data_IF_387477541890
#
_entry.id   IF_387477541890
#
_cell.length_a   1.000
_cell.length_b   1.000
_cell.length_c   1.000
_cell.angle_alpha   90.00
_cell.angle_beta   90.00
_cell.angle_gamma   90.00
#
_symmetry.space_group_name_H-M   'P 1'
#
loop_
_entity.id
_entity.type
_entity.pdbx_description
1 polymer ?
#
# COMPACT_ATOMS: atom_id res chain seq x y z
N UNK A 1 -13.21 44.92 -0.06
CA UNK A 1 -13.94 43.71 -0.65
C UNK A 1 -12.82 42.28 -0.12
N UNK A 2 -12.08 41.76 1.19
CA UNK A 2 -11.01 41.54 1.73
C UNK A 2 -11.05 40.16 0.88
N UNK A 3 -10.23 40.10 0.16
CA UNK A 3 -9.92 38.70 -0.39
C UNK A 3 -9.17 37.69 0.79
N UNK A 4 -10.49 37.03 1.42
CA UNK A 4 -9.89 35.60 2.32
C UNK A 4 -8.45 34.85 1.47
N UNK A 5 -7.52 35.37 2.01
CA UNK A 5 -6.31 34.27 2.20
C UNK A 5 -6.56 33.36 2.94
N UNK A 6 -7.35 32.07 1.51
CA UNK A 6 -6.98 30.94 2.70
C UNK A 6 -5.59 30.24 3.00
N UNK A 7 -5.24 30.23 3.81
CA UNK A 7 -3.99 29.71 4.30
C UNK A 7 -4.12 28.28 3.70
N UNK A 8 -3.47 27.75 2.59
CA UNK A 8 -2.85 26.46 1.90
C UNK A 8 -2.39 25.75 3.29
N UNK A 9 -3.80 24.99 3.80
CA UNK A 9 -2.30 24.16 4.87
C UNK A 9 -2.01 22.89 4.16
N UNK A 10 -0.32 22.27 4.70
CA UNK A 10 0.04 21.34 3.63
C UNK A 10 -0.91 20.28 3.55
N UNK A 11 -0.75 19.78 2.23
CA UNK A 11 -1.37 18.11 1.55
C UNK A 11 -1.03 17.59 2.91
N UNK A 12 -1.97 16.83 3.53
CA UNK A 12 -1.65 15.26 3.93
C UNK A 12 -1.35 14.21 3.42
N UNK A 13 -0.40 13.60 3.58
CA UNK A 13 0.14 11.97 3.27
C UNK A 13 -0.59 11.21 4.20
N UNK A 14 -0.77 10.02 4.47
CA UNK A 14 -1.29 9.06 4.80
C UNK A 14 -0.86 7.47 3.87
N UNK A 15 -0.11 7.21 5.45
CA UNK A 15 1.08 6.31 5.19
C UNK A 15 0.69 4.72 5.67
N UNK A 16 0.56 3.50 4.59
CA UNK A 16 -0.28 2.39 5.03
C UNK A 16 0.96 1.05 4.88
N UNK A 17 1.66 0.78 6.01
CA UNK A 17 2.22 -0.52 6.55
C UNK A 17 1.33 -1.82 5.94
N UNK A 18 2.17 -2.87 5.10
CA UNK A 18 1.65 -3.79 5.30
C UNK A 18 1.72 -4.79 6.11
N UNK A 19 1.48 -6.15 5.98
CA UNK A 19 1.06 -7.66 7.03
C UNK A 19 3.05 -7.56 7.29
N UNK A 20 3.37 -8.00 8.55
CA UNK A 20 5.02 -8.30 9.07
C UNK A 20 5.65 -6.90 9.00
N UNK A 21 4.93 -5.76 8.58
CA UNK A 21 5.99 -4.41 8.62
C UNK A 21 5.38 -3.69 10.07
N UNK A 22 5.97 -2.45 10.24
CA UNK A 22 5.59 -1.35 11.22
C UNK A 22 5.52 -0.15 10.29
N UNK A 23 5.03 1.19 10.82
CA UNK A 23 5.01 2.14 10.15
C UNK A 23 6.65 2.36 10.11
N UNK A 24 7.61 2.18 10.73
CA UNK A 24 9.18 2.44 10.09
C UNK A 24 9.55 1.75 9.01
N UNK A 25 8.93 0.86 8.10
CA UNK A 25 9.12 0.68 6.52
C UNK A 25 8.68 2.11 6.53
N UNK A 26 8.25 2.94 6.47
CA UNK A 26 7.89 4.52 5.53
C UNK A 26 8.82 5.25 6.01
N UNK A 27 9.67 5.22 6.84
CA UNK A 27 10.60 6.20 7.46
C UNK A 27 11.55 6.88 6.56
N UNK A 28 11.97 6.49 5.39
CA UNK A 28 12.60 6.95 4.49
C UNK A 28 11.63 8.00 3.50
N UNK A 29 10.13 7.81 2.82
CA UNK A 29 9.43 8.21 2.60
C UNK A 29 8.86 8.78 3.58
N UNK A 30 8.64 8.96 4.70
CA UNK A 30 8.85 10.11 5.67
C UNK A 30 8.81 11.51 5.66
N UNK A 31 10.35 11.10 5.82
CA UNK A 31 11.39 11.80 5.57
C UNK A 31 11.74 12.64 4.32
N UNK A 32 11.33 12.03 3.19
CA UNK A 32 11.92 12.38 1.79
C UNK A 32 10.40 13.64 1.63
N UNK A 33 9.11 13.12 1.99
CA UNK A 33 8.25 13.81 1.72
C UNK A 33 7.77 14.94 2.88
N UNK A 34 8.26 15.11 4.15
CA UNK A 34 8.60 15.89 4.81
C UNK A 34 9.29 16.95 4.18
N UNK A 35 10.15 16.70 3.87
CA UNK A 35 11.10 17.53 2.96
C UNK A 35 10.68 18.22 1.94
N UNK A 36 9.84 17.97 0.99
CA UNK A 36 9.15 17.75 0.24
C UNK A 36 8.05 19.32 0.39
N UNK A 37 7.86 19.59 2.06
CA UNK A 37 6.20 20.21 2.34
C UNK A 37 5.58 19.67 2.78
N UNK A 38 5.42 18.23 2.24
CA UNK A 38 3.68 17.63 3.04
C UNK A 38 4.18 17.05 4.48
N UNK A 39 2.39 17.50 4.82
CA UNK A 39 2.06 16.69 6.10
C UNK A 39 1.97 15.29 6.25
N UNK A 40 3.20 14.21 6.86
CA UNK A 40 3.14 13.17 6.28
C UNK A 40 3.12 12.01 7.93
N UNK A 41 1.81 11.26 8.18
CA UNK A 41 1.26 10.17 8.91
C UNK A 41 1.92 9.07 8.94
N UNK A 42 2.10 7.71 9.44
CA UNK A 42 2.15 7.16 9.27
C UNK A 42 1.92 6.02 10.49
N UNK A 43 0.53 6.27 10.87
CA UNK A 43 -0.05 5.27 11.91
C UNK A 43 0.32 3.86 11.76
N UNK A 44 0.52 3.23 13.22
CA UNK A 44 0.33 1.81 13.21
C UNK A 44 -1.03 0.98 13.00
N UNK A 45 -0.88 0.11 12.79
CA UNK A 45 -2.26 -0.80 12.99
C UNK A 45 -2.78 -1.11 14.14
N UNK A 46 -3.91 -1.14 15.00
CA UNK A 46 -4.22 -1.25 16.29
C UNK A 46 -3.33 -2.10 17.30
N UNK A 47 -3.04 -1.79 18.24
CA UNK A 47 -1.61 -3.01 19.09
C UNK A 47 -0.37 -2.56 18.66
N UNK A 48 -0.35 -2.06 17.28
CA UNK A 48 0.87 -1.97 16.66
C UNK A 48 1.98 -0.75 17.53
N UNK A 49 1.54 0.08 18.44
CA UNK A 49 1.98 1.25 18.58
C UNK A 49 3.25 1.05 19.60
N UNK A 50 4.09 0.09 18.78
CA UNK A 50 5.42 0.06 19.45
C UNK A 50 6.43 -0.26 18.96
N UNK A 51 8.25 -0.17 19.19
CA UNK A 51 8.81 -0.76 18.26
C UNK A 51 9.15 -1.76 18.24
N UNK A 52 9.70 -2.34 16.63
CA UNK A 52 10.02 -3.96 16.15
C UNK A 52 10.16 -5.01 17.08
N UNK A 53 10.98 -4.20 18.11
CA UNK A 53 11.58 -5.32 19.12
C UNK A 53 10.59 -5.92 19.94
N UNK A 54 10.04 -4.84 20.78
CA UNK A 54 9.06 -4.80 21.10
C UNK A 54 7.53 -5.85 21.10
N UNK A 55 7.20 -5.28 19.99
CA UNK A 55 6.07 -6.05 19.22
C UNK A 55 6.40 -7.80 19.07
N UNK A 56 8.16 -7.93 18.76
CA UNK A 56 8.67 -9.11 18.27
C UNK A 56 7.97 -10.03 19.67
N UNK A 57 8.72 -9.41 20.72
CA UNK A 57 8.91 -10.22 22.30
C UNK A 57 7.37 -10.35 22.48
N UNK A 58 6.00 -9.33 22.10
CA UNK A 58 4.52 -9.67 22.82
C UNK A 58 4.24 -9.45 21.46
N UNK A 59 3.75 -10.40 20.88
CA UNK A 59 2.21 -9.95 19.48
C UNK A 59 1.34 -10.60 19.82
N UNK A 60 0.72 -10.68 20.76
CA UNK A 60 -0.29 -10.43 21.86
C UNK A 60 -1.24 -9.50 21.08
N UNK A 61 -1.24 -8.48 20.45
CA UNK A 61 -2.38 -7.79 20.47
C UNK A 61 -2.43 -7.81 18.12
N UNK A 62 -1.73 -8.97 17.72
CA UNK A 62 -1.85 -9.50 16.35
C UNK A 62 -2.68 -10.51 16.57
N UNK A 63 -3.04 -10.99 17.29
CA UNK A 63 -3.91 -12.48 17.99
C UNK A 63 -5.41 -11.96 17.42
N UNK A 64 -5.98 -12.68 16.34
CA UNK A 64 -7.61 -11.98 16.06
C UNK A 64 -7.93 -10.89 15.75
N UNK A 65 -6.72 -10.16 15.25
CA UNK A 65 -6.89 -8.83 14.67
C UNK A 65 -7.48 -8.85 13.55
N UNK A 66 -8.48 -8.23 12.83
CA UNK A 66 -9.21 -8.39 11.79
C UNK A 66 -9.08 -6.91 10.59
N UNK A 67 -9.16 -7.99 9.46
CA UNK A 67 -9.15 -6.60 8.40
C UNK A 67 -9.67 -5.46 8.76
N UNK A 68 -10.95 -5.62 8.65
CA UNK A 68 -12.27 -4.25 9.22
C UNK A 68 -11.62 -3.93 10.43
N UNK A 69 -11.17 -4.26 11.27
CA UNK A 69 -10.69 -3.08 12.56
C UNK A 69 -9.91 -2.52 11.86
N UNK A 70 -8.46 -2.68 11.35
CA UNK A 70 -7.80 -1.98 10.69
C UNK A 70 -8.50 -0.81 9.90
N UNK A 71 -9.17 -1.33 8.97
CA UNK A 71 -9.78 0.02 8.23
C UNK A 71 -10.28 0.72 8.90
N UNK A 72 -11.38 0.36 9.42
CA UNK A 72 -12.28 1.24 10.57
C UNK A 72 -11.02 1.94 11.42
N UNK A 73 -10.11 1.77 11.84
CA UNK A 73 -9.18 2.42 12.11
C UNK A 73 -8.57 3.43 11.27
N UNK A 74 -8.01 2.95 10.52
CA UNK A 74 -7.65 4.31 9.64
C UNK A 74 -8.79 5.01 8.78
N UNK A 75 -10.06 4.86 8.44
CA UNK A 75 -10.74 5.34 7.76
C UNK A 75 -11.34 6.72 9.44
N UNK A 76 -10.47 6.16 11.15
CA UNK A 76 -11.49 7.45 12.04
C UNK A 76 -10.36 8.38 11.97
N UNK A 77 -8.96 7.39 11.63
CA UNK A 77 -7.95 8.86 11.86
C UNK A 77 -8.46 9.87 10.29
N UNK A 78 -8.36 9.44 9.14
CA UNK A 78 -8.62 10.16 8.01
C UNK A 78 -10.05 11.48 8.55
N UNK A 79 -11.05 10.52 8.76
CA UNK A 79 -11.92 11.37 8.79
C UNK A 79 -11.78 12.84 9.87
N UNK A 80 -11.20 12.62 10.71
CA UNK A 80 -10.69 13.59 11.62
C UNK A 80 -9.49 14.72 10.56
N UNK A 81 -8.97 14.35 9.44
CA UNK A 81 -8.45 15.52 8.85
C UNK A 81 -8.88 16.40 8.54
N UNK A 82 -8.43 17.83 8.69
CA UNK A 82 -9.00 19.28 7.76
C UNK A 82 -9.62 19.02 6.37
N UNK A 83 -8.57 17.94 5.66
CA UNK A 83 -8.94 18.02 4.20
C UNK A 83 -8.76 16.77 3.86
N UNK A 84 -8.99 15.81 2.44
CA UNK A 84 -8.93 14.48 2.36
C UNK A 84 -7.53 14.17 2.13
N UNK A 85 -6.90 13.52 2.75
CA UNK A 85 -5.19 13.71 2.14
C UNK A 85 -5.11 12.46 1.04
N UNK A 86 -4.12 12.43 0.59
CA UNK A 86 -3.25 11.30 -0.08
C UNK A 86 -3.02 10.69 0.36
N UNK A 87 -3.31 8.92 0.28
CA UNK A 87 -3.77 7.46 0.90
C UNK A 87 -3.14 6.99 0.23
N UNK A 88 -1.21 6.61 0.67
CA UNK A 88 -0.44 5.63 0.23
C UNK A 88 -0.34 4.32 1.14
N UNK A 89 -0.50 2.96 -0.08
CA UNK A 89 -0.49 1.54 0.96
C UNK A 89 0.61 0.79 0.33
N UNK A 90 1.29 -0.17 0.94
CA UNK A 90 2.52 -0.95 0.96
C UNK A 90 1.55 -2.55 1.10
N UNK A 91 1.71 -3.55 0.00
CA UNK A 91 0.72 -4.74 0.53
C UNK A 91 -0.74 -4.92 0.89
N UNK A 92 -0.75 -5.05 1.79
CA UNK A 92 -1.69 -4.93 2.85
C UNK A 92 -2.21 -4.00 3.35
N UNK A 93 -1.59 -2.83 3.13
CA UNK A 93 -1.86 -1.25 3.08
C UNK A 93 -2.23 -0.83 1.70
N UNK A 94 -1.58 -1.35 0.63
CA UNK A 94 -2.56 -1.23 -0.66
C UNK A 94 -3.66 -1.44 -0.77
N UNK A 95 -3.99 -2.70 -0.17
CA UNK A 95 -5.59 -3.11 -0.26
C UNK A 95 -6.62 -2.18 0.72
N UNK A 96 -5.36 -1.88 2.12
CA UNK A 96 -6.56 -0.95 3.01
C UNK A 96 -6.98 0.16 2.23
N UNK A 97 -6.04 0.91 1.68
CA UNK A 97 -6.00 2.41 0.67
C UNK A 97 -7.14 1.92 -0.60
N UNK A 98 -7.10 0.84 -1.17
CA UNK A 98 -8.57 0.82 -2.49
C UNK A 98 -9.82 0.39 -1.45
N UNK A 99 -9.62 0.07 -0.06
CA UNK A 99 -11.34 -0.12 0.74
C UNK A 99 -11.15 1.32 1.26
N UNK A 100 -10.33 2.36 1.63
CA UNK A 100 -10.49 3.98 2.06
C UNK A 100 -11.35 4.90 0.72
N UNK A 101 -10.37 4.65 0.06
CA UNK A 101 -10.96 5.25 -1.38
C UNK A 101 -12.06 4.53 -2.11
N UNK A 102 -12.43 3.17 -1.85
CA UNK A 102 -13.81 3.20 -2.33
C UNK A 102 -15.12 3.74 -1.61
N UNK A 103 -14.59 3.73 -0.07
CA UNK A 103 -15.53 4.65 1.12
C UNK A 103 -15.29 5.84 0.79
N UNK A 104 -15.22 6.90 -0.03
CA UNK A 104 -15.19 7.88 -0.47
C UNK A 104 -13.85 9.22 0.45
N UNK A 105 -13.31 8.23 0.68
CA UNK A 105 -12.11 8.59 1.36
C UNK A 105 -10.48 9.21 0.85
N UNK A 106 -10.09 10.47 1.35
CA UNK A 106 -8.90 10.54 0.30
C UNK A 106 -9.07 11.43 -0.69
N UNK A 107 -8.01 11.82 -1.45
CA UNK A 107 -8.13 12.96 -2.60
C UNK A 107 -7.19 12.18 -3.57
N UNK A 108 -6.57 11.59 -3.60
CA UNK A 108 -6.30 9.85 -4.47
C UNK A 108 -5.36 9.09 -3.76
N UNK A 109 -5.28 8.33 -4.37
CA UNK A 109 -5.16 6.71 -3.72
C UNK A 109 -3.56 6.44 -4.54
N UNK A 110 -2.73 5.41 -3.33
CA UNK A 110 -1.59 4.75 -3.87
C UNK A 110 -1.31 3.67 -3.70
N UNK A 111 -1.67 2.22 -4.46
CA UNK A 111 -1.79 1.05 -3.85
C UNK A 111 -0.15 0.30 -4.61
N UNK A 112 0.61 0.40 -3.58
CA UNK A 112 1.81 -0.35 -3.54
C UNK A 112 2.01 -1.97 -3.78
N UNK A 113 2.33 -2.77 -4.68
CA UNK A 113 2.37 -4.00 -4.37
C UNK A 113 0.92 -4.44 -3.84
N UNK A 114 -0.01 -3.98 -4.31
CA UNK A 114 -1.29 -4.05 -3.45
C UNK A 114 -1.76 -5.50 -3.50
N UNK A 115 -1.99 -5.87 -1.80
CA UNK A 115 -2.75 -7.37 -2.08
C UNK A 115 -4.12 -7.31 -2.39
N UNK A 116 -4.63 -8.92 -2.95
CA UNK A 116 -6.14 -8.76 -3.53
C UNK A 116 -7.07 -8.06 -3.02
N UNK A 117 -8.29 -7.74 -4.22
CA UNK A 117 -9.47 -7.48 -3.13
C UNK A 117 -10.11 -8.56 -3.45
N UNK A 118 -11.27 -8.31 -3.04
CA UNK A 118 -11.99 -9.96 -2.78
C UNK A 118 -12.65 -10.09 -4.58
N UNK A 119 -12.47 -11.22 -4.86
CA UNK A 119 -12.66 -11.68 -6.12
C UNK A 119 -11.87 -11.90 -6.94
N UNK A 120 -11.01 -11.37 -6.78
CA UNK A 120 -9.08 -11.94 -7.53
C UNK A 120 -8.67 -12.77 -7.51
N UNK A 121 -9.39 -13.74 -8.35
CA UNK A 121 -8.65 -15.12 -8.00
C UNK A 121 -7.30 -15.64 -8.74
N UNK A 122 -6.71 -14.28 -8.46
CA UNK A 122 -4.89 -14.66 -9.40
C UNK A 122 -4.19 -15.30 -8.16
N UNK A 123 -3.53 -16.02 -8.25
CA UNK A 123 -2.87 -16.79 -7.20
C UNK A 123 -1.29 -17.55 -7.98
N UNK A 124 -0.61 -16.85 -8.12
CA UNK A 124 0.93 -17.27 -8.11
C UNK A 124 1.69 -18.30 -7.26
N UNK A 125 2.22 -19.29 -8.33
CA UNK A 125 3.08 -20.06 -7.25
C UNK A 125 4.03 -19.20 -5.93
N UNK A 126 4.47 -18.32 -6.24
CA UNK A 126 5.54 -17.65 -5.75
C UNK A 126 4.33 -17.07 -4.37
N UNK A 127 3.25 -16.60 -4.88
CA UNK A 127 2.54 -15.92 -3.59
C UNK A 127 1.89 -17.30 -2.65
N UNK A 128 1.59 -18.32 -2.98
CA UNK A 128 1.15 -19.39 -2.41
C UNK A 128 2.38 -19.70 -1.68
N UNK A 129 3.80 -19.93 -1.72
CA UNK A 129 4.82 -20.23 -1.49
C UNK A 129 4.98 -19.02 -0.10
N UNK A 130 5.01 -18.22 -0.60
CA UNK A 130 5.35 -16.82 0.57
C UNK A 130 3.84 -16.66 1.44
N UNK A 131 2.97 -16.90 1.73
CA UNK A 131 1.68 -17.18 2.69
C UNK A 131 1.77 -18.88 3.13
N UNK A 132 2.52 -19.65 2.54
CA UNK A 132 2.52 -20.87 3.31
C UNK A 132 2.69 -21.19 4.56
N UNK A 133 3.84 -20.06 4.71
CA UNK A 133 4.19 -20.42 6.64
C UNK A 133 2.57 -19.78 7.71
N UNK A 134 1.91 -19.54 6.97
CA UNK A 134 0.71 -19.02 7.48
C UNK A 134 -0.63 -20.00 7.63
N UNK A 135 -0.63 -19.72 5.89
CA UNK A 135 -1.79 -20.87 5.09
C UNK A 135 -1.60 -22.03 5.26
N UNK A 136 -0.27 -22.93 5.36
CA UNK A 136 -0.15 -24.00 5.48
C UNK A 136 -0.56 -25.12 6.71
N UNK A 137 -1.23 -24.22 7.77
CA UNK A 137 -1.95 -24.54 9.10
C UNK A 137 -3.15 -24.37 9.29
N UNK A 138 -3.60 -24.74 8.71
CA UNK A 138 -5.53 -24.10 8.89
C UNK A 138 -5.97 -23.83 10.33
N UNK A 139 -4.86 -24.51 11.52
CA UNK A 139 -5.47 -23.99 12.89
C UNK A 139 -4.24 -22.91 13.49
N UNK A 140 -4.08 -22.00 12.00
CA UNK A 140 -3.13 -20.66 12.88
C UNK A 140 -4.09 -19.75 12.99
N UNK A 141 -5.34 -19.35 12.50
CA UNK A 141 -5.76 -18.42 12.23
C UNK A 141 -5.54 -17.57 13.22
N UNK A 142 -6.23 -17.70 14.52
CA UNK A 142 -6.22 -16.70 16.03
C UNK A 142 -4.79 -16.50 16.17
N UNK A 143 -3.35 -16.52 15.49
CA UNK A 143 -2.14 -17.00 15.93
C UNK A 143 -1.70 -15.61 15.33
N UNK A 144 -0.43 -15.25 15.93
CA UNK A 144 0.69 -14.23 14.83
C UNK A 144 1.81 -15.53 14.52
N UNK A 145 2.47 -14.94 13.40
CA UNK A 145 3.46 -16.18 12.78
C UNK A 145 4.36 -14.58 12.18
N UNK A 146 6.19 -14.95 12.97
CA UNK A 146 7.06 -14.63 12.07
C UNK A 146 7.36 -15.46 10.88
N UNK A 147 7.86 -15.07 9.62
CA UNK A 147 8.85 -15.72 8.89
C UNK A 147 10.31 -15.44 9.17
N UNK A 148 10.79 -16.91 9.21
CA UNK A 148 12.10 -17.26 9.15
C UNK A 148 12.88 -16.22 8.36
N UNK A 149 14.06 -15.94 8.50
CA UNK A 149 14.93 -14.68 7.84
C UNK A 149 14.97 -15.83 6.45
N UNK A 150 15.09 -16.38 5.81
CA UNK A 150 15.07 -17.02 4.78
C UNK A 150 13.86 -17.01 4.16
N UNK A 151 12.68 -17.18 4.57
CA UNK A 151 11.38 -17.08 4.29
C UNK A 151 10.96 -15.30 3.88
N UNK A 152 11.57 -14.71 4.89
CA UNK A 152 11.69 -13.21 4.34
C UNK A 152 12.55 -13.02 3.02
N UNK A 153 13.53 -13.38 3.23
CA UNK A 153 14.44 -13.24 1.87
C UNK A 153 13.76 -13.52 0.55
N UNK A 154 12.83 -14.67 0.41
CA UNK A 154 12.23 -15.13 -0.68
C UNK A 154 11.35 -14.26 -0.75
N UNK A 155 10.30 -14.03 0.01
CA UNK A 155 9.00 -12.69 -0.17
C UNK A 155 9.37 -12.08 -0.12
N UNK A 156 10.29 -11.24 0.61
CA UNK A 156 10.20 -9.75 0.31
C UNK A 156 11.51 -9.32 -0.09
N UNK A 157 12.91 -10.09 -0.05
CA UNK A 157 14.35 -9.42 -0.59
C UNK A 157 14.96 -10.30 -1.38
N UNK A 158 14.17 -11.17 -2.48
CA UNK A 158 14.61 -12.04 -3.00
C UNK A 158 15.23 -11.86 -3.81
N UNK A 159 15.88 -10.38 -4.56
CA UNK A 159 17.16 -9.92 -4.86
C UNK A 159 18.49 -9.32 -4.78
N UNK A 160 18.50 -9.46 -2.99
CA UNK A 160 19.17 -9.13 -2.38
C UNK A 160 19.87 -10.08 -1.56
N UNK A 161 21.53 -10.07 -1.42
CA UNK A 161 22.35 -11.03 -0.91
C UNK A 161 21.78 -11.53 1.03
N UNK A 162 21.87 -12.82 1.55
CA UNK A 162 21.44 -12.97 2.33
C UNK A 162 21.93 -12.06 3.68
N UNK A 163 22.76 -12.05 3.55
CA UNK A 163 23.62 -10.59 4.63
C UNK A 163 22.46 -9.35 4.94
N UNK A 164 22.38 -8.50 3.44
CA UNK A 164 22.04 -7.14 2.98
C UNK A 164 19.78 -8.03 3.85
N UNK A 165 19.75 -8.87 3.66
CA UNK A 165 18.16 -8.77 4.10
C UNK A 165 17.91 -9.58 4.90
N UNK A 166 19.24 -10.03 5.55
CA UNK A 166 19.14 -9.97 7.46
C UNK A 166 18.87 -8.69 8.24
N UNK A 167 19.66 -7.79 6.80
CA UNK A 167 19.70 -6.49 8.07
C UNK A 167 18.57 -5.93 7.77
N UNK A 168 17.78 -5.95 6.53
CA UNK A 168 16.13 -5.45 6.24
C UNK A 168 14.98 -6.51 7.51
N UNK A 169 14.88 -7.36 7.19
CA UNK A 169 14.43 -8.30 8.35
C UNK A 169 14.66 -7.80 9.90
N UNK A 170 16.19 -7.74 9.74
CA UNK A 170 16.13 -7.38 11.76
C UNK A 170 15.75 -5.51 11.89
N UNK A 171 15.62 -4.85 10.89
CA UNK A 171 15.39 -3.58 10.54
C UNK A 171 13.31 -3.32 11.12
N UNK A 172 12.93 -4.35 10.07
CA UNK A 172 11.52 -3.80 10.38
C UNK A 172 10.41 -5.27 10.28
N UNK A 173 10.61 -6.19 9.91
CA UNK A 173 10.00 -7.44 10.08
C UNK A 173 9.00 -7.75 11.47
N UNK A 174 8.40 -8.12 11.58
CA UNK A 174 7.77 -8.35 12.89
C UNK A 174 6.55 -9.65 12.74
N UNK A 175 5.95 -10.72 13.46
CA UNK A 175 4.74 -11.23 12.93
C UNK A 175 3.49 -10.80 12.58
N UNK A 176 3.33 -11.73 11.90
CA UNK A 176 1.86 -10.94 11.36
C UNK A 176 0.44 -11.52 11.81
N UNK A 177 -0.30 -10.82 11.80
CA UNK A 177 -1.94 -11.29 12.45
C UNK A 177 -2.46 -12.44 10.89
N UNK A 178 -2.21 -13.56 11.26
CA UNK A 178 -2.71 -14.60 10.64
C UNK A 178 -4.51 -14.68 10.27
N UNK A 179 -5.19 -14.11 11.23
CA UNK A 179 -6.78 -13.94 10.34
C UNK A 179 -6.32 -13.16 9.59
N UNK A 180 -6.18 -11.66 9.23
CA UNK A 180 -5.68 -11.20 7.77
C UNK A 180 -5.60 -11.83 6.78
N UNK A 181 -4.49 -12.40 6.87
CA UNK A 181 -4.09 -13.18 5.56
C UNK A 181 -5.06 -14.71 5.05
N UNK A 182 -5.48 -15.29 6.34
CA UNK A 182 -7.02 -16.15 5.97
C UNK A 182 -8.36 -15.77 5.34
N UNK A 183 -8.32 -14.62 6.32
CA UNK A 183 -9.71 -13.45 5.34
C UNK A 183 -9.33 -13.36 4.16
N UNK A 184 -8.30 -12.41 3.56
CA UNK A 184 -8.18 -12.16 2.67
C UNK A 184 -8.35 -13.70 1.21
N UNK A 185 -7.24 -14.29 1.93
CA UNK A 185 -6.98 -15.76 1.16
C UNK A 185 -8.81 -15.85 1.10
N UNK A 186 -9.56 -16.24 2.27
CA UNK A 186 -10.72 -17.06 1.51
C UNK A 186 -11.80 -15.93 1.20
N UNK A 187 -11.55 -14.64 1.04
CA UNK A 187 -11.61 -13.59 -0.14
C UNK A 187 -11.93 -13.79 -1.53
N UNK A 188 -10.60 -14.00 -2.07
CA UNK A 188 -10.23 -14.70 -3.23
C UNK A 188 -11.76 -15.56 -4.11
N UNK A 189 -12.04 -16.16 -3.51
CA UNK A 189 -13.31 -16.98 -3.90
C UNK A 189 -14.61 -16.22 -3.66
N UNK A 190 -14.66 -15.44 -2.73
CA UNK A 190 -15.77 -14.90 -2.54
C UNK A 190 -16.10 -13.44 -2.94
N UNK A 191 -16.53 -12.71 -3.54
CA UNK A 191 -16.73 -11.56 -3.70
C UNK A 191 -17.53 -10.50 -2.96
N UNK A 192 -18.27 -11.02 -2.43
CA UNK A 192 -18.12 -10.47 -0.64
C UNK A 192 -17.67 -10.71 0.50
N UNK A 193 -16.22 -10.99 -0.06
CA UNK A 193 -15.40 -11.59 1.53
C UNK A 193 -14.87 -10.20 2.11
N UNK A 194 -13.97 -10.04 2.87
CA UNK A 194 -13.96 -9.45 4.01
C UNK A 194 -12.89 -8.13 3.33
N UNK A 195 -12.13 -8.13 2.22
CA UNK A 195 -11.32 -7.39 1.13
C UNK A 195 -12.59 -6.77 0.06
N UNK A 196 -13.74 -6.94 0.27
CA UNK A 196 -14.59 -6.18 -0.76
C UNK A 196 -14.95 -4.87 -0.87
N UNK A 197 -14.48 -4.40 -2.49
CA UNK A 197 -14.75 -2.78 -2.77
C UNK A 197 -16.12 -2.76 -4.11
N UNK A 198 -16.41 -1.89 -3.96
CA UNK A 198 -17.37 -1.58 -5.40
C UNK A 198 -16.39 -1.03 -7.12
N UNK A 199 -16.21 -1.91 -7.45
CA UNK A 199 -15.18 -1.75 -8.26
C UNK A 199 -16.20 -0.64 -9.48
N UNK A 200 -17.45 -0.65 -9.21
CA UNK A 200 -18.37 0.31 -10.61
C UNK A 200 -18.51 2.03 -9.84
N UNK A 201 -17.30 1.91 -8.26
CA UNK A 201 -17.78 3.34 -7.89
C UNK A 201 -17.01 4.40 -8.59
N UNK A 202 -17.81 5.21 -9.81
CA UNK A 202 -17.08 5.97 -10.29
C UNK A 202 -16.74 7.38 -9.56
N UNK A 203 -17.21 7.56 -8.26
CA UNK A 203 -17.62 8.69 -7.42
C UNK A 203 -16.09 8.52 -6.93
N UNK A 204 -15.32 7.36 -6.88
CA UNK A 204 -14.06 7.18 -5.71
C UNK A 204 -13.04 8.21 -6.36
N UNK A 205 -11.96 8.22 -5.12
CA UNK A 205 -10.70 9.02 -5.95
C UNK A 205 -9.96 8.33 -6.70
N UNK A 206 -9.09 9.08 -7.41
CA UNK A 206 -8.32 8.55 -8.83
C UNK A 206 -7.53 7.43 -7.69
N UNK A 207 -6.75 6.27 -8.41
CA UNK A 207 -6.28 5.28 -7.98
C UNK A 207 -5.12 5.29 -8.97
N UNK A 208 -3.94 4.87 -7.98
CA UNK A 208 -2.88 4.50 -9.11
C UNK A 208 -2.57 3.27 -8.20
N UNK A 209 -1.63 2.06 -9.06
CA UNK A 209 -1.28 0.84 -9.01
C UNK A 209 0.11 0.87 -9.22
N UNK A 210 0.92 0.57 -8.38
CA UNK A 210 1.97 0.66 -8.27
C UNK A 210 2.98 -1.11 -8.01
N UNK A 211 3.52 -1.76 -8.99
CA UNK A 211 4.03 -3.34 -9.03
C UNK A 211 5.49 -3.09 -9.45
N UNK A 212 6.25 -4.12 -8.21
CA UNK A 212 7.25 -4.97 -8.34
C UNK A 212 7.59 -5.36 -9.38
N UNK A 213 8.24 -6.03 -10.12
CA UNK A 213 8.55 -6.67 -11.17
C UNK A 213 8.97 -8.15 -11.06
N UNK A 214 9.36 -8.34 -10.12
CA UNK A 214 10.56 -9.24 -9.04
C UNK A 214 9.78 -9.24 -7.89
N UNK A 215 8.36 -9.16 -7.43
CA UNK A 215 7.94 -9.02 -6.59
C UNK A 215 7.25 -10.77 -6.11
N UNK A 216 7.91 -11.33 -5.18
CA UNK A 216 7.09 -12.76 -5.16
C UNK A 216 5.93 -12.99 -4.27
N UNK A 217 5.35 -11.68 -3.28
CA UNK A 217 4.15 -11.74 -2.60
C UNK A 217 3.08 -11.40 -3.26
N UNK A 218 3.20 -10.49 -3.98
CA UNK A 218 2.40 -9.86 -5.06
C UNK A 218 2.33 -9.46 -6.36
N UNK A 219 2.95 -10.44 -7.12
CA UNK A 219 3.57 -10.46 -8.67
C UNK A 219 3.07 -9.76 -9.54
N UNK A 220 3.02 -9.02 -10.31
CA UNK A 220 2.44 -7.60 -11.36
C UNK A 220 0.95 -8.25 -11.74
N UNK A 221 1.06 -9.74 -12.21
CA UNK A 221 -0.09 -10.04 -12.21
C UNK A 221 -1.45 -9.69 -11.42
N UNK A 222 -1.31 -10.01 -10.36
CA UNK A 222 -2.26 -9.78 -9.18
C UNK A 222 -2.74 -8.37 -9.44
N UNK A 223 -1.68 -7.16 -9.61
CA UNK A 223 -2.09 -5.66 -9.41
C UNK A 223 -3.25 -4.93 -10.94
N UNK A 224 -2.42 -6.07 -12.05
CA UNK A 224 -2.94 -6.19 -13.44
C UNK A 224 -4.61 -6.21 -13.20
N UNK A 225 -4.52 -7.18 -12.15
CA UNK A 225 -5.55 -8.26 -12.50
C UNK A 225 -7.18 -7.48 -11.56
N UNK A 226 -6.39 -6.73 -10.43
CA UNK A 226 -7.07 -5.68 -9.77
C UNK A 226 -7.20 -4.31 -10.53
N UNK A 227 -6.16 -3.80 -11.32
CA UNK A 227 -6.73 -2.81 -12.33
C UNK A 227 -7.74 -2.78 -13.12
N UNK A 228 -7.45 -4.14 -13.63
CA UNK A 228 -8.86 -4.88 -15.42
C UNK A 228 -10.22 -4.68 -14.41
N UNK A 229 -10.20 -4.80 -13.61
CA UNK A 229 -11.85 -5.10 -12.72
C UNK A 229 -12.24 -3.39 -12.64
N UNK A 230 -11.18 -2.42 -12.10
CA UNK A 230 -11.89 -1.20 -12.10
C UNK A 230 -12.36 -0.60 -13.09
N UNK A 231 -10.87 -0.51 -14.30
CA UNK A 231 -11.21 -0.15 -15.66
C UNK A 231 -12.36 -0.85 -16.30
N UNK A 232 -12.80 -2.08 -16.30
CA UNK A 232 -13.86 -2.41 -16.91
C UNK A 232 -15.19 -1.93 -16.37
N UNK A 233 -15.19 -1.49 -15.06
CA UNK A 233 -16.70 -1.35 -13.85
C UNK A 233 -16.74 0.25 -13.90
N UNK A 234 -15.65 0.82 -14.04
CA UNK A 234 -15.62 2.75 -13.28
C UNK A 234 -15.02 3.39 -14.10
N UNK A 235 -15.51 4.57 -14.50
CA UNK A 235 -14.99 5.99 -15.15
C UNK A 235 -14.18 6.45 -14.35
N UNK A 236 -13.83 6.10 -12.98
CA UNK A 236 -12.71 6.89 -12.20
C UNK A 236 -11.62 6.36 -12.77
N UNK A 237 -10.15 7.66 -12.37
CA UNK A 237 -9.42 7.12 -13.24
C UNK A 237 -8.38 5.96 -12.06
N UNK A 238 -8.06 5.31 -13.21
CA UNK A 238 -7.22 4.37 -12.55
C UNK A 238 -6.38 3.57 -13.15
N UNK A 239 -4.83 3.56 -13.01
CA UNK A 239 -3.58 3.86 -13.43
C UNK A 239 -2.82 2.89 -12.76
N UNK A 240 -1.69 1.93 -13.80
CA UNK A 240 -0.92 1.17 -13.51
C UNK A 240 1.06 1.61 -14.08
N UNK A 241 1.62 0.97 -12.49
CA UNK A 241 2.87 1.60 -13.44
C UNK A 241 3.67 0.24 -13.16
N UNK A 242 4.56 -0.68 -13.23
CA UNK A 242 5.18 -1.72 -12.85
C UNK A 242 6.89 -0.99 -13.20
N UNK A 243 7.29 -1.43 -11.72
CA UNK A 243 8.61 -0.90 -11.65
C UNK A 243 9.68 -2.20 -12.35
N UNK A 244 10.49 -2.47 -13.32
CA UNK A 244 11.02 -3.82 -13.31
C UNK A 244 12.29 -3.87 -12.11
N UNK A 245 12.69 -4.73 -11.98
CA UNK A 245 13.80 -5.44 -10.47
C UNK A 245 13.02 -5.50 -9.53
N UNK A 246 12.06 -4.37 -9.00
CA UNK A 246 11.85 -4.47 -7.82
C UNK A 246 11.02 -5.71 -7.37
N UNK A 247 11.49 -5.88 -5.86
CA UNK A 247 11.05 -7.12 -4.98
C UNK A 247 9.70 -6.37 -4.28
N UNK A 248 9.64 -7.12 -3.22
CA UNK A 248 8.20 -7.00 -2.57
C UNK A 248 8.77 -5.65 -1.71
N UNK A 249 9.49 -5.83 -1.49
CA UNK A 249 10.75 -4.77 -0.36
C UNK A 249 11.06 -3.18 -1.31
N UNK A 250 9.60 -3.14 -2.34
CA UNK A 250 10.09 -1.67 -3.37
C UNK A 250 10.27 -0.15 -2.29
N UNK A 251 9.29 -0.32 -1.49
CA UNK A 251 9.14 1.08 -0.52
C UNK A 251 10.97 0.91 0.28
N UNK A 252 11.56 0.37 0.94
CA UNK A 252 12.98 0.27 0.98
C UNK A 252 14.07 0.13 0.27
N UNK A 253 13.76 -0.36 -0.89
CA UNK A 253 15.10 -0.98 -1.61
C UNK A 253 15.58 -0.11 -2.44
N UNK A 254 16.74 -0.39 -2.53
CA UNK A 254 17.63 0.89 -3.18
C UNK A 254 17.13 1.43 -4.80
N UNK A 255 17.42 2.76 -4.80
CA UNK A 255 16.56 3.34 -5.69
C UNK A 255 15.18 3.68 -5.98
N UNK A 256 14.33 3.19 -3.84
CA UNK A 256 13.32 3.48 -3.81
C UNK A 256 12.52 5.06 -3.75
N UNK A 257 13.60 5.96 -4.27
CA UNK A 257 13.39 7.41 -4.29
C UNK A 257 12.41 7.71 -5.95
N UNK A 258 12.51 6.95 -6.96
CA UNK A 258 12.22 7.12 -7.89
C UNK A 258 10.57 6.29 -8.04
N UNK A 259 10.32 5.28 -6.82
CA UNK A 259 8.91 4.95 -6.98
C UNK A 259 8.55 5.93 -5.90
N UNK A 260 8.78 6.66 -5.35
CA UNK A 260 8.50 7.87 -4.08
C UNK A 260 7.75 9.18 -4.62
N UNK A 261 8.77 9.66 -5.65
CA UNK A 261 8.88 10.41 -6.34
C UNK A 261 8.16 10.46 -7.31
N UNK A 262 7.22 9.56 -7.86
CA UNK A 262 6.67 8.60 -9.23
C UNK A 262 5.19 8.31 -8.15
N UNK A 263 5.23 8.10 -7.47
CA UNK A 263 3.83 7.78 -6.39
C UNK A 263 3.08 9.65 -6.23
N UNK A 264 3.44 10.29 -5.88
CA UNK A 264 3.50 11.63 -5.47
C UNK A 264 3.57 12.52 -6.34
N UNK A 265 4.69 12.81 -7.17
CA UNK A 265 4.13 13.41 -8.82
C UNK A 265 2.41 12.81 -9.22
N UNK A 266 2.08 11.81 -9.55
CA UNK A 266 0.83 10.85 -10.00
C UNK A 266 -0.01 11.70 -9.65
N UNK A 267 0.11 11.40 -7.90
CA UNK A 267 -1.04 11.86 -6.79
C UNK A 267 -1.44 13.26 -6.93
N UNK A 268 -0.82 14.27 -6.95
CA UNK A 268 -0.43 15.96 -8.00
C UNK A 268 -1.12 15.82 -8.63
N UNK A 269 -0.93 15.32 -9.66
CA UNK A 269 -1.29 15.59 -11.01
C UNK A 269 -3.07 15.35 -10.89
N UNK A 270 -3.98 14.25 -10.13
CA UNK A 270 -4.85 13.22 -10.20
C UNK A 270 -5.57 13.69 -8.77
N UNK A 271 -5.06 14.82 -8.15
CA UNK A 271 -5.61 14.18 -6.55
C UNK A 271 -7.25 15.57 -6.49
N UNK A 272 -8.00 14.86 -5.95
CA UNK A 272 -9.26 15.92 -6.34
C UNK A 272 -8.90 16.43 -5.62
N UNK A 273 -9.63 18.17 -5.61
CA UNK A 273 -9.72 19.64 -4.92
C UNK A 273 -8.38 20.12 -4.39
N UNK A 274 -7.04 19.44 -5.35
CA UNK A 274 -6.08 20.45 -4.73
C UNK A 274 -5.12 20.39 -5.67
N UNK A 275 -4.15 21.62 -5.69
CA UNK A 275 -2.65 22.09 -6.45
C UNK A 275 -2.98 22.80 -7.78
N UNK A 276 -2.39 23.80 -7.87
CA UNK A 276 -2.26 24.25 -9.37
C UNK A 276 -1.07 23.66 -9.66
N UNK A 277 -0.67 23.50 -11.37
CA UNK A 277 0.34 23.17 -11.61
C UNK A 277 1.55 23.97 -11.36
N UNK A 278 1.42 24.94 -10.61
CA UNK A 278 3.02 26.03 -10.31
C UNK A 278 2.87 25.86 -9.01
N UNK A 279 2.09 24.83 -7.94
CA UNK A 279 2.86 23.99 -6.53
C UNK A 279 3.12 22.91 -6.59
N UNK A 280 3.27 22.35 -8.15
CA UNK A 280 3.73 20.92 -8.39
C UNK A 280 5.13 21.29 -9.27
N UNK A 281 5.30 22.22 -9.65
CA UNK A 281 6.67 22.80 -10.15
C UNK A 281 7.84 23.28 -9.34
N UNK A 282 7.09 23.77 -8.08
CA UNK A 282 7.85 24.59 -6.44
C UNK A 282 8.45 22.85 -6.11
N UNK A 283 7.55 21.77 -6.18
CA UNK A 283 8.27 20.53 -5.13
C UNK A 283 9.12 19.96 -5.85
N UNK A 284 9.03 19.36 -7.27
CA UNK A 284 10.55 18.43 -7.53
C UNK A 284 10.29 19.18 -9.18
N UNK A 285 11.78 19.19 -9.28
CA UNK A 285 12.51 19.35 -10.38
C UNK A 285 13.05 18.05 -11.23
N UNK A 286 11.88 17.48 -12.08
CA UNK A 286 12.36 15.99 -12.38
C UNK A 286 13.15 16.49 -13.65
N UNK A 287 14.22 15.26 -13.51
CA UNK A 287 15.55 15.41 -14.78
C UNK A 287 14.50 14.83 -15.67
N UNK A 288 13.05 14.11 -16.15
CA UNK A 288 12.46 13.95 -17.32
C UNK A 288 10.68 14.07 -16.64
N UNK A 289 10.29 15.04 -18.12
CA UNK A 289 8.73 15.21 -17.48
C UNK A 289 8.20 13.30 -17.75
N UNK A 290 7.05 13.69 -16.82
CA UNK A 290 6.34 11.90 -17.28
C UNK A 290 5.46 12.25 -18.42
N UNK A 291 5.53 11.20 -19.47
CA UNK A 291 4.69 10.76 -20.48
C UNK A 291 3.76 9.57 -19.73
N UNK A 292 2.61 9.86 -19.57
CA UNK A 292 1.25 8.28 -19.57
C UNK A 292 1.83 8.19 -20.66
N UNK A 293 1.91 6.17 -19.81
CA UNK A 293 1.57 5.45 -20.73
C UNK A 293 0.68 5.00 -21.07
N UNK A 294 0.88 5.34 -23.23
CA UNK A 294 -0.32 4.39 -23.95
C UNK A 294 0.14 3.18 -23.66
N UNK A 295 -0.51 2.38 -22.59
CA UNK A 295 -0.79 0.94 -22.75
C UNK A 295 -1.59 0.57 -23.72
N UNK A 296 -1.60 -0.29 -24.78
CA UNK A 296 -2.39 -0.56 -25.81
C UNK A 296 -3.31 -2.31 -24.58
N UNK A 297 -2.39 -2.38 -24.15
CA UNK A 297 -2.51 -3.92 -23.41
C UNK A 297 -3.69 -3.89 -22.56
N UNK A 298 -4.04 -2.78 -21.61
CA UNK A 298 -5.04 -2.95 -21.09
C UNK A 298 -6.73 -2.30 -21.39
N UNK A 299 -6.37 -2.78 -22.39
CA UNK A 299 -8.34 -2.04 -23.73
C UNK A 299 -8.37 -4.08 -24.62
N UNK A 300 -7.47 -4.58 -24.42
CA UNK A 300 -7.81 -5.74 -25.38
C UNK A 300 -8.85 -7.02 -24.27
#
# INVERSE_FOLDING_TARGET
MSANGATSGKQTIVLIHGLWLTPRSWEEWIDRYQKAGYNVIAPSWPGLEGEVEAIRKDPSALKHLKLKTVVDHYERIIRKLDAPPIIMGHSFGGLITQMLIDRGLGSAGVAIDSAQTAGVAVLPFSTIRAGFPILGNPFSYGRATSLSPAQFNYAFTNELSPTESNKVYNRYSIPAANSILWDAALALLNPNGSSKVNYANSNRAPLLFIAGGNDHVVPPAINKSNVRKYVEKSSAVTDYREFPNRTHHTVGQKGWEEVADFAIQWANMHARGQVTLADVAAAFVPERPYQAPTNPDLRA
#
